data_IF_845065810954
#
_entry.id   IF_845065810954
#
_cell.length_a   1.000
_cell.length_b   1.000
_cell.length_c   1.000
_cell.angle_alpha   90.00
_cell.angle_beta   90.00
_cell.angle_gamma   90.00
#
_symmetry.space_group_name_H-M   'P 1'
#
loop_
_entity.id
_entity.type
_entity.pdbx_description
1 polymer ?
#
# COMPACT_ATOMS: atom_id res chain seq x y z
N UNK A 1 9.06 -9.51 19.57
CA UNK A 1 7.84 -8.83 18.87
C UNK A 1 7.78 -8.49 17.47
N UNK A 2 7.15 -9.09 16.16
CA UNK A 2 7.20 -8.84 15.10
C UNK A 2 6.35 -7.63 14.98
N UNK A 3 7.54 -6.86 13.73
CA UNK A 3 7.17 -5.68 12.87
C UNK A 3 5.70 -5.65 12.66
N UNK A 4 5.13 -4.86 12.62
CA UNK A 4 3.87 -3.94 12.01
C UNK A 4 4.27 -4.24 10.19
N UNK A 5 5.47 -3.70 10.15
CA UNK A 5 6.11 -3.40 8.67
C UNK A 5 6.62 -4.39 8.28
N UNK A 6 6.39 -4.98 7.19
CA UNK A 6 7.06 -5.90 6.16
C UNK A 6 7.49 -5.37 4.86
N UNK A 7 8.52 -5.99 4.13
CA UNK A 7 9.01 -5.73 2.68
C UNK A 7 8.11 -7.23 1.94
N UNK A 8 7.44 -6.90 0.78
CA UNK A 8 7.20 -8.20 0.09
C UNK A 8 7.32 -7.59 -1.39
N UNK A 9 8.03 -8.81 -2.50
CA UNK A 9 7.95 -8.74 -3.30
C UNK A 9 6.53 -9.35 -4.59
N UNK A 10 6.09 -8.74 -5.27
CA UNK A 10 4.82 -8.71 -5.69
C UNK A 10 4.87 -8.81 -7.05
N UNK A 11 4.71 -9.96 -8.15
CA UNK A 11 4.60 -9.32 -9.51
C UNK A 11 2.93 -8.80 -9.95
N UNK A 12 3.10 -7.73 -11.26
CA UNK A 12 2.20 -6.79 -11.70
C UNK A 12 1.61 -7.41 -12.63
N UNK A 13 0.88 -7.39 -12.88
CA UNK A 13 0.05 -6.94 -14.17
C UNK A 13 -0.10 -5.57 -15.14
N UNK A 14 0.18 -4.92 -15.70
CA UNK A 14 0.14 -3.53 -15.91
C UNK A 14 -0.08 -2.64 -17.21
N UNK A 15 -0.24 -2.20 -17.16
CA UNK A 15 -0.92 -1.55 -18.95
C UNK A 15 -0.59 -0.52 -18.97
N UNK A 16 0.43 0.41 -19.80
CA UNK A 16 0.40 1.36 -20.11
C UNK A 16 -0.02 1.90 -21.36
N UNK A 17 -0.61 3.93 -20.98
CA UNK A 17 -0.88 4.25 -22.22
C UNK A 17 0.41 4.20 -23.23
N UNK A 18 -0.13 5.11 -24.75
CA UNK A 18 1.30 5.41 -25.47
C UNK A 18 1.95 6.81 -25.31
N UNK A 19 1.31 7.65 -24.19
CA UNK A 19 1.91 8.92 -23.72
C UNK A 19 3.15 8.37 -22.82
N UNK A 20 3.21 7.46 -22.52
CA UNK A 20 4.28 6.52 -22.05
C UNK A 20 5.45 6.04 -22.76
N UNK A 21 5.44 5.89 -23.83
CA UNK A 21 6.37 5.39 -24.87
C UNK A 21 7.37 6.31 -25.09
N UNK A 22 8.60 6.07 -24.47
CA UNK A 22 9.97 6.89 -24.24
C UNK A 22 10.18 7.30 -22.48
N UNK A 23 9.06 6.75 -21.94
CA UNK A 23 9.05 7.15 -20.59
C UNK A 23 8.32 6.04 -19.54
N UNK A 24 8.81 5.12 -19.57
CA UNK A 24 8.00 3.43 -19.33
C UNK A 24 7.89 3.98 -18.18
N UNK A 25 9.17 4.15 -17.56
CA UNK A 25 9.38 4.21 -16.11
C UNK A 25 8.33 5.09 -14.64
N UNK A 26 8.21 6.33 -15.93
CA UNK A 26 7.54 7.34 -14.80
C UNK A 26 6.14 7.49 -14.99
N UNK A 27 5.60 6.54 -16.18
CA UNK A 27 3.93 5.58 -16.03
C UNK A 27 3.91 4.68 -15.32
N UNK A 28 5.08 3.95 -14.97
CA UNK A 28 4.70 2.65 -13.97
C UNK A 28 4.92 3.75 -12.61
N UNK A 29 5.60 4.08 -12.65
CA UNK A 29 5.60 4.74 -11.06
C UNK A 29 4.17 5.53 -10.90
N UNK A 30 3.69 6.52 -12.02
CA UNK A 30 2.19 6.82 -11.62
C UNK A 30 1.03 6.07 -11.28
N UNK A 31 1.42 4.65 -11.98
CA UNK A 31 0.35 3.91 -11.64
C UNK A 31 0.54 3.27 -10.14
N UNK A 32 1.82 3.07 -10.00
CA UNK A 32 2.69 2.24 -8.66
C UNK A 32 2.46 3.95 -7.40
N UNK A 33 1.91 4.84 -7.86
CA UNK A 33 2.04 5.38 -6.86
C UNK A 33 0.44 5.63 -6.22
N UNK A 34 -0.69 5.17 -7.06
CA UNK A 34 -2.12 5.15 -6.75
C UNK A 34 -2.24 4.55 -5.72
N UNK A 35 -1.33 3.38 -5.28
CA UNK A 35 -1.51 2.56 -4.32
C UNK A 35 -0.80 2.75 -3.05
N UNK A 36 -0.21 3.83 -3.22
CA UNK A 36 0.63 4.97 -1.97
C UNK A 36 -0.60 4.74 -1.05
N UNK A 37 -0.41 4.68 0.55
CA UNK A 37 -1.32 4.98 1.73
C UNK A 37 -2.56 4.43 1.49
N UNK A 38 -3.28 3.39 0.55
CA UNK A 38 -4.15 2.67 0.49
C UNK A 38 -3.51 1.35 0.95
N UNK A 39 -4.78 0.39 1.61
CA UNK A 39 -5.21 -0.56 1.61
C UNK A 39 -5.24 -1.73 0.98
N UNK A 40 -4.25 -2.73 0.55
CA UNK A 40 -4.10 -3.67 -0.70
C UNK A 40 -5.07 -4.71 -0.63
N UNK A 41 -5.62 -5.59 -0.87
CA UNK A 41 -6.21 -6.48 -0.04
C UNK A 41 -5.20 -8.06 -0.58
N UNK A 42 -4.64 -7.93 -1.35
CA UNK A 42 -3.67 -8.79 -2.11
C UNK A 42 -2.51 -9.08 -1.47
N UNK A 43 -1.98 -7.78 -0.51
CA UNK A 43 -0.69 -7.81 0.35
C UNK A 43 -1.36 -7.80 1.69
N UNK A 44 -2.20 -7.57 1.86
CA UNK A 44 -3.32 -7.79 3.45
C UNK A 44 -2.83 -6.62 4.41
N UNK A 45 -2.51 -5.53 3.48
CA UNK A 45 -2.15 -4.33 4.27
C UNK A 45 -2.14 -3.22 3.42
N UNK A 46 -1.68 -2.08 4.42
CA UNK A 46 -1.38 -0.46 3.57
C UNK A 46 0.24 -0.30 2.81
N UNK A 47 0.03 0.04 1.60
CA UNK A 47 1.35 -0.28 0.94
C UNK A 47 1.88 1.34 1.36
N UNK A 48 3.32 1.41 1.21
CA UNK A 48 3.62 3.03 2.27
C UNK A 48 5.04 3.22 1.00
N UNK A 49 5.18 2.54 0.84
CA UNK A 49 6.22 2.70 -0.88
C UNK A 49 6.92 1.56 -1.35
N UNK A 50 6.86 2.08 -2.60
CA UNK A 50 7.44 0.59 -3.70
C UNK A 50 8.92 1.25 -4.17
N UNK A 51 9.54 -0.05 -4.38
CA UNK A 51 11.01 0.31 -4.57
C UNK A 51 11.62 -1.11 -5.61
N UNK A 52 12.57 -1.12 -5.89
CA UNK A 52 13.08 -1.88 -6.93
C UNK A 52 11.86 -2.48 -8.11
N UNK A 53 11.76 -1.54 -9.05
CA UNK A 53 11.15 -2.67 -10.35
C UNK A 53 11.81 -3.18 -10.98
N UNK A 54 10.92 -3.73 -11.29
CA UNK A 54 12.18 -4.78 -12.02
C UNK A 54 11.00 -4.98 -13.63
N UNK A 55 11.62 -4.92 -14.36
CA UNK A 55 10.95 -5.15 -16.06
C UNK A 55 11.73 -6.48 -16.57
N UNK A 56 11.11 -7.88 -16.30
CA UNK A 56 11.17 -8.93 -16.51
C UNK A 56 11.47 -9.31 -18.26
N UNK A 57 10.62 -8.37 -19.19
CA UNK A 57 11.13 -7.88 -20.37
C UNK A 57 10.91 -6.85 -20.74
N UNK A 58 12.18 -5.93 -22.04
CA UNK A 58 11.58 -5.10 -22.22
C UNK A 58 11.15 -5.05 -23.55
N UNK A 59 10.09 -6.01 -23.74
CA UNK A 59 8.73 -6.02 -24.74
C UNK A 59 7.69 -6.05 -23.86
N UNK A 60 6.60 -4.96 -24.41
CA UNK A 60 5.44 -5.03 -23.74
C UNK A 60 4.73 -5.57 -25.27
N UNK A 61 3.15 -6.03 -24.75
CA UNK A 61 2.16 -6.88 -25.73
C UNK A 61 0.95 -5.90 -26.17
N UNK A 62 1.11 -4.98 -27.18
CA UNK A 62 -0.05 -4.40 -27.11
C UNK A 62 -1.40 -6.04 -27.70
N UNK A 63 -2.71 -5.49 -26.99
CA UNK A 63 -3.53 -6.90 -27.30
C UNK A 63 -4.59 -6.04 -28.10
N UNK A 64 -4.84 -6.96 -29.18
CA UNK A 64 -6.21 -6.47 -29.89
C UNK A 64 -6.46 -4.78 -30.43
N UNK A 65 -7.34 -4.30 -29.98
CA UNK A 65 -7.58 -2.78 -30.69
C UNK A 65 -7.29 -1.77 -29.50
N UNK A 66 -6.49 -2.04 -28.50
CA UNK A 66 -6.27 -1.36 -27.27
C UNK A 66 -4.90 -0.98 -27.76
N UNK A 67 -4.68 0.35 -27.52
CA UNK A 67 -3.17 1.22 -28.06
C UNK A 67 -2.42 1.28 -26.62
N UNK A 68 -3.16 0.35 -25.62
CA UNK A 68 -2.10 0.03 -24.65
C UNK A 68 -1.04 -0.75 -24.49
N UNK A 69 0.21 -0.64 -24.19
CA UNK A 69 1.20 -1.68 -24.36
C UNK A 69 0.77 -2.44 -22.57
N UNK A 70 0.96 -3.78 -22.45
CA UNK A 70 0.63 -5.00 -21.71
C UNK A 70 2.06 -5.55 -21.29
N UNK A 71 2.31 -5.59 -19.61
CA UNK A 71 3.52 -6.21 -19.68
C UNK A 71 3.27 -6.70 -17.87
N UNK A 72 4.08 -7.43 -17.39
CA UNK A 72 4.51 -7.53 -16.30
C UNK A 72 5.44 -6.97 -15.50
N UNK A 73 5.72 -6.80 -14.56
CA UNK A 73 6.72 -6.37 -13.73
C UNK A 73 7.19 -6.66 -12.44
N UNK A 74 7.72 -6.73 -11.67
CA UNK A 74 8.23 -7.20 -9.92
C UNK A 74 8.24 -6.12 -9.46
N UNK A 75 7.72 -5.62 -8.32
CA UNK A 75 7.92 -4.45 -7.58
C UNK A 75 7.89 -4.68 -6.23
N UNK A 76 8.74 -4.30 -4.91
CA UNK A 76 8.77 -4.80 -3.67
C UNK A 76 8.38 -3.03 -3.29
N UNK A 77 7.33 -3.51 -2.57
CA UNK A 77 6.36 -3.07 -1.60
C UNK A 77 6.57 -3.24 -0.15
N UNK A 78 6.76 -1.91 0.76
CA UNK A 78 6.66 -1.38 2.16
C UNK A 78 5.57 -1.17 2.75
N UNK A 79 5.07 -2.38 3.42
CA UNK A 79 3.40 -2.40 3.52
C UNK A 79 3.58 -2.77 4.94
N UNK A 80 2.62 -1.78 5.60
CA UNK A 80 1.94 -1.60 7.12
C UNK A 80 1.04 -2.29 7.10
N UNK A 81 1.11 -3.33 7.92
CA UNK A 81 0.33 -4.62 8.28
C UNK A 81 0.07 -5.63 9.91
N UNK A 82 -0.42 -4.52 10.69
CA UNK A 82 -0.47 -4.47 11.86
C UNK A 82 -1.22 -5.78 12.25
N UNK A 83 -1.04 -6.65 12.86
CA UNK A 83 -1.94 -8.34 13.14
C UNK A 83 -2.72 -8.08 14.37
N UNK A 84 -3.47 -8.74 14.58
CA UNK A 84 -4.36 -8.77 15.73
C UNK A 84 -3.37 -9.36 17.03
N UNK A 85 -3.34 -9.05 18.11
CA UNK A 85 -2.92 -8.84 19.48
C UNK A 85 -1.64 -8.17 19.48
N UNK A 86 -0.74 -7.04 17.91
CA UNK A 86 0.08 -6.87 18.10
C UNK A 86 -0.41 -5.54 18.56
N UNK A 87 1.26 -4.78 19.62
CA UNK A 87 1.07 -3.72 20.67
C UNK A 87 1.32 -2.64 19.63
N UNK A 88 0.41 -1.61 19.40
CA UNK A 88 0.63 -0.28 18.52
C UNK A 88 0.46 0.69 19.99
N UNK A 89 1.70 1.89 19.37
CA UNK A 89 1.33 2.96 19.98
C UNK A 89 1.08 3.94 19.16
N UNK A 90 -0.03 5.02 19.59
CA UNK A 90 -0.16 6.06 18.95
C UNK A 90 -0.70 7.38 19.82
N UNK A 91 -1.03 8.39 19.33
CA UNK A 91 -0.80 10.04 19.87
C UNK A 91 -2.36 10.17 20.19
N UNK A 92 -3.24 10.16 21.10
CA UNK A 92 -4.60 10.27 21.17
C UNK A 92 -4.72 11.85 20.37
N UNK A 93 -5.87 11.85 19.75
CA UNK A 93 -6.33 12.73 18.81
C UNK A 93 -7.90 13.49 19.45
N UNK A 94 -8.67 12.47 19.76
CA UNK A 94 -10.03 12.42 19.92
C UNK A 94 -10.37 11.91 21.51
N UNK A 95 -11.46 12.64 22.44
CA UNK A 95 -11.31 12.03 23.78
C UNK A 95 -13.05 12.55 23.60
N UNK A 96 -13.50 11.17 23.50
CA UNK A 96 -15.52 11.31 23.58
C UNK A 96 -16.35 10.24 24.41
N UNK A 97 -17.41 11.00 24.92
CA UNK A 97 -18.10 9.38 25.33
C UNK A 97 -18.12 8.04 25.17
N UNK A 98 -18.11 7.85 23.90
CA UNK A 98 -18.02 6.88 23.29
C UNK A 98 -16.56 5.94 23.43
N UNK A 99 -15.92 6.63 22.70
CA UNK A 99 -14.02 6.06 22.08
C UNK A 99 -13.34 7.15 22.40
N UNK A 100 -12.04 6.46 22.78
CA UNK A 100 -10.87 7.37 22.38
C UNK A 100 -10.26 6.86 20.93
N UNK A 101 -10.25 8.29 20.28
CA UNK A 101 -9.54 8.27 19.12
C UNK A 101 -7.95 8.47 18.94
N UNK A 102 -6.92 7.93 18.16
CA UNK A 102 -5.42 7.60 18.08
C UNK A 102 -5.10 7.64 16.61
N UNK A 103 -3.68 7.94 16.81
CA UNK A 103 -3.07 8.16 15.51
C UNK A 103 -1.65 7.81 15.84
N UNK A 104 -1.50 6.08 15.33
CA UNK A 104 -0.93 5.52 14.83
C UNK A 104 0.53 6.16 14.21
N UNK A 105 1.88 6.02 14.34
CA UNK A 105 2.92 7.09 13.82
C UNK A 105 2.03 8.37 13.28
N UNK A 106 1.30 9.03 13.83
CA UNK A 106 0.62 10.43 13.11
C UNK A 106 -0.37 10.26 12.26
N UNK A 107 0.14 8.89 11.25
CA UNK A 107 -0.53 8.27 10.24
C UNK A 107 -2.28 7.74 10.28
N UNK A 108 -1.83 6.90 11.03
CA UNK A 108 -3.10 5.62 10.68
C UNK A 108 -3.80 5.82 12.08
N UNK A 109 -5.35 5.85 11.90
CA UNK A 109 -6.46 6.17 12.76
C UNK A 109 -6.42 4.91 13.32
N UNK A 110 -6.67 4.83 14.29
CA UNK A 110 -7.34 3.76 15.33
C UNK A 110 -8.36 4.21 16.51
N UNK A 111 -9.36 3.57 17.31
CA UNK A 111 -10.08 3.75 18.00
C UNK A 111 -10.22 2.64 19.05
N UNK A 112 -10.45 3.04 20.22
CA UNK A 112 -10.20 2.51 21.33
C UNK A 112 -11.62 2.77 22.07
N UNK A 113 -12.61 1.93 21.62
CA UNK A 113 -14.58 1.92 22.01
C UNK A 113 -14.27 1.84 23.53
N UNK A 114 -15.43 2.25 23.85
CA UNK A 114 -15.74 2.41 25.77
C UNK A 114 -16.18 0.69 25.96
N UNK A 115 -16.33 0.17 25.76
CA UNK A 115 -16.30 -1.24 26.06
C UNK A 115 -15.04 -1.92 26.35
N UNK A 116 -13.86 -1.37 25.61
CA UNK A 116 -12.12 -1.96 26.13
C UNK A 116 -11.69 -0.89 26.96
N UNK A 117 -12.40 0.07 27.48
CA UNK A 117 -11.42 0.85 28.31
C UNK A 117 -11.71 0.59 29.71
N UNK A 118 -11.04 0.09 30.53
CA UNK A 118 -10.58 -0.19 32.09
C UNK A 118 -12.11 0.42 33.00
N UNK A 119 -12.82 0.20 33.36
CA UNK A 119 -13.64 0.90 34.64
C UNK A 119 -13.24 1.68 35.66
N UNK A 120 -11.61 1.33 36.46
CA UNK A 120 -11.02 1.88 37.40
C UNK A 120 -10.85 3.39 37.74
#
# INVERSE_FOLDING_TARGET
>A
PSSSFSEMVVKLYLHLAPMWAGKIMDGINEQLNAFLMKYVPEVDGIILAHSNVQLPSNKGTIVQDSPFCHFFIHVKFLVWKPKKGSQLVGRINLQSQDHIGLLIYGTFNASIPKSRIPAD
#
